data_IF_715803832520
#
_entry.id   IF_715803832520
#
_cell.length_a   1.000
_cell.length_b   1.000
_cell.length_c   1.000
_cell.angle_alpha   90.00
_cell.angle_beta   90.00
_cell.angle_gamma   90.00
#
_symmetry.space_group_name_H-M   'P 1'
#
loop_
_entity.id
_entity.type
_entity.pdbx_description
1 polymer ?
#
# COMPACT_ATOMS: atom_id res chain seq x y z
N UNK A 1 13.43 3.75 -8.86
CA UNK A 1 12.61 2.45 -7.48
C UNK A 1 12.26 1.39 -7.77
N UNK A 2 12.36 0.26 -7.11
CA UNK A 2 12.18 -0.79 -7.22
C UNK A 2 10.80 -1.33 -7.06
N UNK A 3 10.03 -1.42 -7.60
CA UNK A 3 8.12 -1.87 -7.61
C UNK A 3 7.79 -3.23 -7.27
N UNK A 4 9.09 -4.07 -7.43
CA UNK A 4 8.79 -6.18 -7.25
C UNK A 4 10.27 -6.70 -7.78
N UNK A 5 10.00 -7.21 -7.21
CA UNK A 5 11.04 -8.45 -7.59
C UNK A 5 10.61 -9.70 -7.86
N UNK A 6 11.22 -9.86 -9.14
CA UNK A 6 10.42 -11.45 -10.12
C UNK A 6 11.33 -11.92 -10.22
N UNK A 7 11.55 -13.26 -10.10
CA UNK A 7 12.38 -14.36 -10.19
C UNK A 7 12.66 -15.45 -9.61
N UNK A 8 13.33 -16.24 -9.27
CA UNK A 8 13.92 -17.75 -8.50
C UNK A 8 13.92 -17.42 -7.31
N UNK A 9 13.71 -18.03 -6.34
CA UNK A 9 13.95 -18.21 -4.46
C UNK A 9 15.13 -18.70 -5.17
N UNK A 10 16.17 -18.12 -4.32
CA UNK A 10 17.64 -18.49 -4.06
C UNK A 10 18.11 -19.38 -2.88
N UNK A 11 17.21 -18.45 -2.10
CA UNK A 11 17.56 -18.60 -0.51
C UNK A 11 16.53 -18.52 0.41
N UNK A 12 16.32 -18.65 1.46
CA UNK A 12 14.92 -18.22 2.27
C UNK A 12 15.62 -18.15 4.27
N UNK A 13 16.15 -17.01 4.80
CA UNK A 13 16.36 -16.83 6.14
C UNK A 13 15.46 -16.99 6.73
N UNK A 14 15.36 -16.41 8.69
CA UNK A 14 14.82 -16.19 9.45
C UNK A 14 14.10 -14.84 9.33
N UNK A 15 14.83 -14.05 8.47
CA UNK A 15 14.32 -12.60 8.55
C UNK A 15 14.16 -12.26 6.91
N UNK A 16 14.86 -12.74 5.73
CA UNK A 16 14.99 -12.11 4.64
C UNK A 16 15.22 -13.42 3.52
N UNK A 17 14.71 -13.05 2.59
CA UNK A 17 14.93 -14.26 0.98
C UNK A 17 16.04 -13.26 -0.07
N UNK A 18 16.22 -14.26 -0.60
CA UNK A 18 17.19 -13.92 -2.04
C UNK A 18 16.63 -14.33 -3.59
N UNK A 19 16.56 -13.44 -3.89
CA UNK A 19 15.31 -13.50 -5.58
C UNK A 19 16.21 -13.70 -6.48
N UNK A 20 17.24 -14.52 -7.13
CA UNK A 20 17.92 -14.32 -8.84
C UNK A 20 16.97 -13.74 -9.45
N UNK A 21 17.59 -12.73 -9.91
CA UNK A 21 17.11 -12.29 -11.31
C UNK A 21 18.31 -11.66 -12.36
N UNK A 22 18.20 -12.81 -13.21
CA UNK A 22 18.95 -12.68 -14.58
C UNK A 22 20.60 -12.91 -13.54
N UNK A 23 20.75 -13.91 -12.78
CA UNK A 23 22.22 -13.85 -12.27
C UNK A 23 22.27 -13.17 -11.49
N UNK A 24 21.44 -12.01 -10.68
CA UNK A 24 21.67 -11.37 -9.58
C UNK A 24 21.12 -11.97 -8.38
N UNK A 25 21.47 -12.38 -7.17
CA UNK A 25 20.74 -12.42 -5.72
C UNK A 25 20.70 -10.63 -5.55
N UNK A 26 18.94 -10.54 -5.09
CA UNK A 26 18.91 -9.50 -4.40
C UNK A 26 18.21 -9.96 -3.03
N UNK A 27 18.69 -9.68 -2.06
CA UNK A 27 18.39 -10.23 -0.46
C UNK A 27 16.89 -8.71 -0.25
N UNK A 28 15.62 -9.51 -0.11
CA UNK A 28 14.79 -8.78 0.81
C UNK A 28 14.04 -8.46 1.83
N UNK A 29 14.20 -8.34 2.98
CA UNK A 29 13.72 -8.27 3.85
C UNK A 29 12.49 -8.21 3.91
N UNK A 30 11.91 -9.22 4.51
CA UNK A 30 10.51 -9.96 4.60
C UNK A 30 9.89 -9.93 6.18
N UNK A 31 8.56 -10.29 6.51
CA UNK A 31 7.82 -10.35 7.11
C UNK A 31 7.82 -12.43 7.57
N UNK A 32 7.90 -13.17 8.75
CA UNK A 32 7.73 -14.07 9.08
C UNK A 32 6.27 -14.97 7.64
N UNK A 33 5.41 -14.11 7.75
CA UNK A 33 4.27 -14.22 7.08
C UNK A 33 5.06 -14.41 5.66
N UNK A 34 5.45 -13.09 4.75
CA UNK A 34 5.86 -13.76 3.70
C UNK A 34 6.64 -14.97 3.24
N UNK A 35 7.87 -14.95 4.03
CA UNK A 35 8.75 -15.69 4.56
C UNK A 35 8.04 -17.23 4.44
N UNK A 36 7.26 -17.50 4.93
CA UNK A 36 6.52 -18.77 5.30
C UNK A 36 6.10 -19.32 3.95
N UNK A 37 5.80 -18.78 2.83
CA UNK A 37 5.16 -18.75 1.21
C UNK A 37 6.27 -19.11 0.53
N UNK A 38 7.39 -18.58 0.44
CA UNK A 38 8.52 -18.68 -0.60
C UNK A 38 9.41 -20.47 -0.08
N UNK A 39 9.36 -20.47 -1.21
CA UNK A 39 9.92 -22.43 -1.49
C UNK A 39 11.75 -21.94 -2.16
N UNK A 40 12.60 -22.30 -1.70
CA UNK A 40 13.73 -22.38 -2.61
C UNK A 40 13.97 -23.19 -3.90
N UNK A 41 14.25 -22.58 -4.86
CA UNK A 41 13.95 -22.60 -6.40
C UNK A 41 12.69 -22.71 -7.49
N UNK A 42 11.89 -21.89 -5.90
CA UNK A 42 10.32 -22.11 -6.98
C UNK A 42 10.62 -20.37 -7.87
N UNK A 43 9.81 -20.46 -8.33
CA UNK A 43 9.27 -18.59 -8.77
C UNK A 43 8.50 -18.37 -8.04
N UNK A 44 9.01 -16.76 -7.78
CA UNK A 44 8.13 -15.98 -7.06
C UNK A 44 8.17 -14.63 -7.42
N UNK A 45 7.41 -14.04 -7.16
CA UNK A 45 7.16 -12.26 -7.73
C UNK A 45 6.44 -11.64 -5.78
N UNK A 46 7.66 -10.66 -5.84
CA UNK A 46 7.29 -9.76 -4.39
C UNK A 46 7.02 -8.62 -4.88
N UNK A 47 6.46 -7.72 -4.30
CA UNK A 47 6.06 -6.46 -4.19
C UNK A 47 6.90 -5.63 -3.54
N UNK A 48 7.82 -4.79 -3.60
CA UNK A 48 9.41 -4.14 -2.43
C UNK A 48 9.12 -2.59 -3.08
N UNK A 49 9.60 -2.33 -1.18
CA UNK A 49 9.70 -1.10 -1.40
C UNK A 49 11.39 -0.64 -1.05
N UNK A 50 11.85 0.18 -1.62
CA UNK A 50 12.99 0.21 -1.24
C UNK A 50 13.68 1.56 -0.33
N UNK A 51 14.40 0.93 0.65
CA UNK A 51 14.69 2.25 1.68
C UNK A 51 15.58 2.45 1.53
N UNK A 52 16.43 4.10 0.89
CA UNK A 52 17.70 4.67 0.70
C UNK A 52 17.93 5.02 2.13
N UNK A 53 19.38 4.95 2.64
CA UNK A 53 19.76 5.70 3.33
C UNK A 53 21.37 6.13 3.55
N UNK A 54 22.06 6.82 4.15
CA UNK A 54 23.34 7.40 3.76
C UNK A 54 24.26 6.12 3.62
N UNK A 55 24.21 5.14 4.58
CA UNK A 55 25.20 3.74 4.40
C UNK A 55 24.43 2.67 4.15
N UNK A 56 23.09 2.54 3.68
CA UNK A 56 22.79 1.21 3.34
C UNK A 56 21.64 1.51 2.05
N UNK A 57 21.09 0.78 1.49
CA UNK A 57 20.20 0.63 0.26
C UNK A 57 19.55 -0.92 0.89
N UNK A 58 18.22 -1.03 0.82
CA UNK A 58 17.29 -2.15 1.98
C UNK A 58 16.31 -2.56 1.22
N UNK A 59 16.00 -3.54 0.37
CA UNK A 59 15.14 -3.82 0.10
C UNK A 59 13.84 -4.84 0.81
N UNK A 60 12.88 -4.00 0.86
CA UNK A 60 11.35 -4.49 1.91
C UNK A 60 10.58 -5.38 0.88
N UNK A 61 10.40 -6.68 1.21
CA UNK A 61 9.65 -7.88 0.47
C UNK A 61 8.27 -8.20 0.96
N UNK A 62 7.34 -8.42 0.18
CA UNK A 62 6.01 -8.16 0.69
C UNK A 62 5.07 -9.25 -0.11
N UNK A 63 4.02 -9.48 0.55
CA UNK A 63 3.39 -10.85 0.27
C UNK A 63 2.46 -10.78 -1.18
N UNK A 64 2.07 -9.05 -1.02
CA UNK A 64 0.89 -8.73 -1.84
C UNK A 64 1.24 -7.37 -1.85
N UNK A 65 0.39 -6.41 -2.72
CA UNK A 65 0.55 -5.01 -2.93
C UNK A 65 -0.30 -3.89 -0.92
N UNK A 66 -1.15 -5.06 -0.84
CA UNK A 66 -1.66 -4.14 0.15
C UNK A 66 -0.55 -4.23 1.49
N UNK A 67 0.38 -5.51 1.43
CA UNK A 67 0.73 -5.11 2.66
C UNK A 67 2.17 -4.17 2.53
N UNK A 68 2.57 -3.99 1.62
CA UNK A 68 3.18 -3.24 0.97
C UNK A 68 2.78 -1.62 1.00
N UNK A 69 1.80 -1.28 1.05
CA UNK A 69 0.93 -0.38 0.65
C UNK A 69 1.07 0.03 2.10
N UNK A 70 0.31 -0.60 3.12
CA UNK A 70 0.16 -0.74 4.54
C UNK A 70 1.39 -0.34 5.18
N UNK A 71 2.88 -0.70 5.06
CA UNK A 71 4.23 -0.67 4.87
C UNK A 71 4.75 1.13 4.79
N UNK A 72 4.58 1.30 3.51
CA UNK A 72 4.65 2.74 3.69
C UNK A 72 3.88 3.90 4.18
N UNK A 73 2.51 3.37 4.36
CA UNK A 73 1.79 4.34 5.38
C UNK A 73 1.91 4.43 6.89
N UNK A 74 2.25 3.44 7.36
CA UNK A 74 2.62 3.31 8.59
C UNK A 74 3.92 4.46 8.63
N UNK A 75 5.07 4.27 8.14
CA UNK A 75 6.10 5.15 7.98
C UNK A 75 6.17 6.32 7.94
N UNK A 76 5.47 7.16 7.36
CA UNK A 76 4.43 8.35 7.36
C UNK A 76 4.02 8.67 9.02
N UNK A 77 4.09 7.89 10.06
CA UNK A 77 3.62 8.72 11.16
C UNK A 77 4.99 8.39 11.78
N UNK A 78 4.89 9.66 12.57
CA UNK A 78 6.14 9.81 13.65
C UNK A 78 6.62 9.30 14.28
N UNK A 79 7.76 8.38 14.25
CA UNK A 79 8.63 7.86 15.15
C UNK A 79 8.41 5.94 14.70
N UNK A 80 7.69 6.01 13.38
CA UNK A 80 8.00 4.77 12.69
C UNK A 80 8.84 4.54 12.12
N UNK A 81 9.50 3.86 11.74
CA UNK A 81 11.10 3.82 10.94
C UNK A 81 10.26 2.25 10.00
N UNK A 82 11.00 1.88 8.95
CA UNK A 82 10.81 0.45 8.35
C UNK A 82 10.82 -0.55 9.15
N UNK A 83 11.99 -0.42 9.99
CA UNK A 83 12.37 -1.47 11.13
C UNK A 83 10.49 -1.74 12.33
N UNK A 84 9.72 -0.90 12.35
CA UNK A 84 9.20 -0.92 13.42
C UNK A 84 7.77 -1.16 12.44
N UNK A 85 7.66 -0.20 11.53
CA UNK A 85 6.65 -0.58 10.49
C UNK A 85 6.52 -2.40 9.53
N UNK A 86 8.04 -2.87 9.72
CA UNK A 86 8.15 -4.76 9.55
C UNK A 86 7.33 -5.07 10.96
N UNK A 87 7.76 -4.43 12.24
CA UNK A 87 7.49 -5.18 13.05
C UNK A 87 6.08 -5.31 13.48
N UNK A 88 4.99 -4.26 13.26
CA UNK A 88 3.64 -4.10 13.08
C UNK A 88 3.14 -4.97 12.27
N UNK A 89 3.54 -5.47 10.81
CA UNK A 89 3.39 -6.53 9.58
C UNK A 89 3.77 -7.92 9.94
N UNK A 90 4.24 -8.15 10.96
CA UNK A 90 4.99 -9.30 11.41
C UNK A 90 3.76 -9.79 12.71
N UNK A 91 3.23 -8.92 13.10
CA UNK A 91 2.53 -9.26 14.64
C UNK A 91 1.20 -8.75 13.96
N UNK A 92 0.73 -7.98 13.09
CA UNK A 92 -0.04 -7.66 12.73
C UNK A 92 -0.67 -7.90 11.48
N UNK A 93 -1.54 -8.43 11.02
CA UNK A 93 -1.98 -8.27 9.15
C UNK A 93 -2.68 -6.60 9.14
N UNK A 94 -2.63 -6.25 7.72
CA UNK A 94 -3.04 -5.09 6.90
C UNK A 94 -4.12 -4.61 7.71
N UNK A 95 -5.75 -5.68 8.07
CA UNK A 95 -6.48 -5.10 8.29
C UNK A 95 -7.02 -5.51 9.84
N UNK A 96 -5.79 -6.03 10.68
CA UNK A 96 -5.93 -5.83 12.05
C UNK A 96 -5.55 -4.82 12.33
N UNK A 97 -3.97 -4.39 11.74
CA UNK A 97 -3.86 -2.84 11.79
C UNK A 97 -4.76 -1.76 11.36
N UNK A 98 -5.52 -1.67 10.36
CA UNK A 98 -6.74 -0.77 10.30
C UNK A 98 -7.62 -0.45 10.95
N UNK A 99 -8.16 -1.74 11.37
CA UNK A 99 -9.31 -2.39 12.67
C UNK A 99 -8.47 -1.47 13.61
N UNK A 100 -7.73 -1.74 14.41
CA UNK A 100 -7.15 -1.06 15.70
C UNK A 100 -6.92 0.13 15.62
N UNK A 101 -6.43 0.96 14.22
CA UNK A 101 -6.62 2.07 14.51
C UNK A 101 -7.63 2.83 14.10
N UNK A 102 -9.24 2.29 13.31
CA UNK A 102 -10.36 2.98 13.32
C UNK A 102 -10.94 2.83 14.76
N UNK A 103 -10.81 2.00 15.65
CA UNK A 103 -11.47 1.42 17.02
C UNK A 103 -10.42 2.26 17.53
N UNK A 104 -9.67 3.00 17.69
CA UNK A 104 -8.80 3.72 18.63
C UNK A 104 -8.02 2.92 19.68
N UNK A 105 -7.78 1.29 18.98
CA UNK A 105 -7.21 0.00 20.32
C UNK A 105 -6.34 0.72 20.57
N UNK A 106 -5.69 1.46 21.25
CA UNK A 106 -3.83 1.25 21.94
C UNK A 106 -3.53 0.22 22.22
N UNK A 107 -4.20 -1.18 23.13
CA UNK A 107 -3.81 -2.22 23.47
C UNK A 107 -3.51 -2.89 22.29
N UNK A 108 -4.07 -2.91 21.36
CA UNK A 108 -3.87 -4.26 19.77
C UNK A 108 -2.39 -3.47 19.76
N UNK A 109 -2.35 -2.61 19.27
CA UNK A 109 -0.70 -1.68 18.94
C UNK A 109 0.48 -1.58 20.02
N UNK A 110 0.04 -1.98 20.75
CA UNK A 110 1.08 -1.88 22.12
C UNK A 110 1.62 -3.14 22.01
N UNK A 111 1.08 -4.45 21.34
CA UNK A 111 1.42 -5.91 21.50
C UNK A 111 2.59 -6.16 20.34
N UNK A 112 3.02 -5.05 19.58
CA UNK A 112 3.77 -4.56 18.93
C UNK A 112 5.27 -4.29 19.58
N UNK A 113 6.50 -5.42 19.63
CA UNK A 113 7.84 -4.76 20.19
C UNK A 113 7.89 -3.68 19.82
N UNK A 114 8.65 -2.57 20.57
CA UNK A 114 8.82 -0.97 20.41
C UNK A 114 7.93 -0.20 20.28
N UNK A 115 6.47 -0.85 20.37
CA UNK A 115 5.35 0.77 20.62
C UNK A 115 5.04 0.75 21.99
N UNK A 116 5.05 1.89 22.68
CA UNK A 116 4.60 2.15 24.26
C UNK A 116 3.25 2.43 24.38
N UNK A 117 2.79 3.22 24.99
CA UNK A 117 0.91 3.78 25.06
C UNK A 117 1.15 5.31 24.22
N UNK A 118 2.37 5.98 24.39
CA UNK A 118 2.12 7.04 23.30
C UNK A 118 2.79 7.34 22.49
N UNK A 119 3.27 5.94 21.71
CA UNK A 119 3.47 5.87 20.33
C UNK A 119 2.57 5.15 19.59
N UNK A 120 1.44 4.37 20.51
CA UNK A 120 0.21 3.63 19.92
C UNK A 120 -0.82 5.14 19.27
N UNK A 121 -0.86 5.58 20.32
CA UNK A 121 -1.71 7.17 20.35
C UNK A 121 -1.54 8.08 19.59
N UNK A 122 0.03 8.19 19.01
CA UNK A 122 0.46 8.85 18.07
C UNK A 122 -0.04 8.28 17.04
N UNK A 123 0.79 7.44 16.44
CA UNK A 123 -0.17 6.55 15.44
C UNK A 123 -1.36 6.34 15.21
N UNK A 124 -2.46 6.34 16.23
CA UNK A 124 -3.73 6.40 15.82
C UNK A 124 -4.17 7.65 15.19
N UNK A 125 -3.65 8.79 15.70
CA UNK A 125 -4.00 9.81 15.96
C UNK A 125 -3.52 10.50 14.43
N UNK A 126 -2.82 10.10 13.87
CA UNK A 126 -1.88 10.08 12.51
C UNK A 126 -2.06 9.58 11.56
N UNK A 127 -2.42 8.15 12.01
CA UNK A 127 -2.62 7.64 10.54
C UNK A 127 -4.34 7.40 10.40
N UNK A 128 -5.42 7.94 11.46
CA UNK A 128 -6.79 7.26 11.77
C UNK A 128 -7.37 8.16 9.69
N UNK A 129 -7.53 9.08 9.37
CA UNK A 129 -7.83 9.47 8.27
C UNK A 129 -7.31 8.59 7.00
N UNK A 130 -6.10 8.28 7.20
CA UNK A 130 -5.47 7.83 6.09
C UNK A 130 -5.10 5.94 6.35
N UNK A 131 -5.13 5.57 6.74
CA UNK A 131 -5.05 3.99 6.96
C UNK A 131 -6.02 3.35 6.43
N UNK A 132 -6.67 3.82 5.69
CA UNK A 132 -8.20 3.06 4.60
C UNK A 132 -9.15 2.51 5.51
N UNK A 133 -10.41 1.75 5.17
CA UNK A 133 -11.35 1.27 5.96
C UNK A 133 -10.68 -0.30 5.60
N UNK A 134 -11.40 -0.90 7.02
CA UNK A 134 -11.25 -2.66 6.87
C UNK A 134 -11.68 -3.18 5.52
N UNK A 135 -11.63 -4.36 5.22
CA UNK A 135 -11.76 -5.04 4.05
C UNK A 135 -12.09 -4.68 2.94
N UNK A 136 -10.74 -3.08 2.60
CA UNK A 136 -11.29 -3.10 1.47
C UNK A 136 -10.32 -3.58 0.13
N UNK A 137 -9.25 -3.98 1.18
CA UNK A 137 -8.03 -4.76 0.26
C UNK A 137 -7.73 -6.15 0.92
N UNK A 138 -8.14 -7.37 0.40
CA UNK A 138 -7.27 -8.45 0.93
C UNK A 138 -6.55 -9.00 -0.26
N UNK A 139 -5.72 -10.51 0.36
CA UNK A 139 -5.23 -10.84 -0.94
C UNK A 139 -5.87 -11.83 -1.98
N UNK A 140 -5.63 -11.00 -3.28
CA UNK A 140 -6.62 -11.96 -4.28
C UNK A 140 -7.91 -11.62 -4.30
N UNK A 141 -8.46 -10.34 -3.73
CA UNK A 141 -10.03 -9.29 -4.14
C UNK A 141 -9.24 -8.65 -4.95
N UNK A 142 -9.12 -8.70 -6.22
CA UNK A 142 -9.90 -7.57 -7.10
C UNK A 142 -11.60 -7.41 -6.21
N UNK A 143 -11.54 -5.85 -5.89
CA UNK A 143 -12.56 -4.96 -5.89
C UNK A 143 -13.55 -5.88 -6.18
N UNK A 144 -14.99 -6.05 -5.91
CA UNK A 144 -15.78 -6.20 -6.76
C UNK A 144 -16.20 -5.36 -7.82
N UNK A 145 -15.81 -5.60 -9.15
CA UNK A 145 -15.81 -5.12 -10.46
C UNK A 145 -16.69 -3.87 -10.06
N UNK A 146 -16.31 -2.89 -9.94
CA UNK A 146 -17.66 -1.27 -10.09
C UNK A 146 -17.84 -2.12 -11.78
N UNK A 147 -19.41 -1.54 -12.11
CA UNK A 147 -19.85 -2.45 -12.85
C UNK A 147 -19.27 -1.49 -14.11
N UNK A 148 -18.36 -2.03 -15.28
CA UNK A 148 -16.68 -1.70 -16.34
C UNK A 148 -17.22 -0.42 -16.22
N UNK A 149 -18.50 -0.02 -16.00
CA UNK A 149 -19.37 1.59 -16.48
C UNK A 149 -18.68 2.25 -15.45
N UNK A 150 -18.20 1.88 -13.89
CA UNK A 150 -17.83 2.58 -12.97
C UNK A 150 -16.43 2.63 -12.99
N UNK A 151 -15.66 1.78 -13.15
CA UNK A 151 -14.30 1.75 -13.13
C UNK A 151 -13.16 2.85 -13.10
N UNK A 152 -14.00 3.54 -14.57
CA UNK A 152 -13.18 4.78 -14.52
C UNK A 152 -13.36 6.10 -13.68
N UNK A 153 -14.07 6.07 -12.71
CA UNK A 153 -14.42 7.11 -11.66
C UNK A 153 -13.52 6.71 -10.29
N UNK A 154 -13.11 5.29 -10.67
CA UNK A 154 -12.02 5.24 -9.28
C UNK A 154 -10.63 4.91 -9.51
N UNK A 155 -10.55 5.12 -11.00
CA UNK A 155 -9.11 5.58 -11.62
C UNK A 155 -8.35 7.07 -12.04
N UNK A 156 -10.02 7.48 -12.38
CA UNK A 156 -9.78 9.26 -11.63
C UNK A 156 -9.60 9.95 -10.66
N UNK A 157 -10.72 9.40 -9.80
CA UNK A 157 -10.31 9.73 -8.45
C UNK A 157 -8.78 9.69 -7.86
N UNK A 158 -8.54 8.54 -8.41
CA UNK A 158 -7.16 7.92 -7.76
C UNK A 158 -5.87 8.83 -8.33
N UNK A 159 -6.10 8.72 -9.41
CA UNK A 159 -4.98 10.07 -10.18
C UNK A 159 -5.43 11.37 -9.71
N UNK A 160 -6.55 11.86 -9.19
CA UNK A 160 -6.69 13.45 -8.37
C UNK A 160 -5.41 13.20 -7.49
N UNK A 161 -6.20 12.39 -6.35
CA UNK A 161 -5.49 12.75 -4.77
C UNK A 161 -3.94 11.82 -5.02
N UNK A 162 -3.42 11.24 -6.15
CA UNK A 162 -2.07 11.27 -6.80
C UNK A 162 -1.15 12.30 -7.07
N UNK A 163 -2.17 13.27 -7.13
CA UNK A 163 -1.33 14.37 -7.70
C UNK A 163 -1.64 15.77 -6.91
N UNK A 164 -2.38 15.06 -5.21
CA UNK A 164 -1.83 16.00 -4.11
C UNK A 164 -3.00 16.94 -3.96
N UNK A 165 -4.49 16.37 -4.53
CA UNK A 165 -6.05 17.31 -4.44
C UNK A 165 -6.66 16.14 -3.08
N UNK A 166 -7.35 17.08 -2.29
CA UNK A 166 -8.15 15.95 -1.40
C UNK A 166 -9.04 15.28 -1.85
N UNK A 167 -9.67 13.98 -1.29
CA UNK A 167 -10.67 13.28 -2.12
C UNK A 167 -11.55 13.80 -1.66
N UNK A 168 -12.26 14.80 -1.37
CA UNK A 168 -13.41 15.55 -1.44
C UNK A 168 -13.40 16.34 -2.52
N UNK A 169 -12.56 17.30 -2.95
CA UNK A 169 -12.24 17.91 -3.92
C UNK A 169 -12.17 16.54 -5.58
N UNK A 170 -11.35 15.55 -5.37
CA UNK A 170 -11.61 14.68 -6.44
C UNK A 170 -13.05 13.93 -6.76
N UNK A 171 -13.84 14.00 -5.68
CA UNK A 171 -15.17 13.34 -5.52
C UNK A 171 -15.65 14.22 -6.66
N UNK A 172 -15.75 15.63 -6.16
CA UNK A 172 -16.35 16.63 -6.88
C UNK A 172 -16.25 16.69 -8.14
N UNK A 173 -14.71 17.07 -8.46
CA UNK A 173 -13.65 16.71 -9.66
C UNK A 173 -14.63 15.75 -10.49
N UNK A 174 -14.71 14.66 -10.57
CA UNK A 174 -15.32 13.22 -10.95
C UNK A 174 -16.90 12.85 -11.12
N UNK A 175 -17.19 14.13 -10.18
CA UNK A 175 -18.99 13.61 -10.43
C UNK A 175 -19.57 14.59 -11.21
N UNK A 176 -18.20 16.27 -11.73
CA UNK A 176 -18.67 17.31 -12.71
C UNK A 176 -18.03 16.50 -14.17
N UNK A 177 -17.16 15.45 -14.22
CA UNK A 177 -16.87 15.02 -15.35
C UNK A 177 -17.73 13.99 -15.71
N UNK A 178 -18.92 13.57 -14.74
CA UNK A 178 -19.18 12.39 -15.01
C UNK A 178 -20.61 11.77 -16.58
N UNK A 179 -20.93 13.25 -16.52
CA UNK A 179 -21.83 13.70 -17.84
C UNK A 179 -20.82 13.29 -18.91
N UNK A 180 -19.61 13.85 -19.22
CA UNK A 180 -18.51 13.50 -20.54
C UNK A 180 -18.29 12.29 -20.64
N UNK A 181 -18.32 11.10 -20.00
CA UNK A 181 -18.09 9.91 -19.33
C UNK A 181 -18.92 9.02 -20.45
N UNK A 182 -20.20 9.69 -21.13
CA UNK A 182 -21.16 8.51 -21.69
C UNK A 182 -21.50 7.72 -21.35
N UNK A 183 -22.22 7.05 -22.07
CA UNK A 183 -22.56 5.37 -21.73
C UNK A 183 -21.58 4.07 -22.40
N UNK A 184 -20.67 4.93 -22.51
CA UNK A 184 -19.95 3.43 -23.16
C UNK A 184 -19.14 2.96 -22.30
N UNK A 185 -18.78 1.08 -22.65
CA UNK A 185 -18.20 0.97 -22.00
C UNK A 185 -16.36 0.53 -21.69
N UNK A 186 -15.71 1.67 -22.49
CA UNK A 186 -14.69 1.99 -22.16
C UNK A 186 -13.84 3.22 -22.36
N UNK A 187 -14.91 4.59 -21.21
CA UNK A 187 -14.52 5.67 -21.33
C UNK A 187 -13.14 6.05 -21.19
N UNK A 188 -12.47 7.34 -21.99
CA UNK A 188 -11.14 7.79 -22.36
C UNK A 188 -11.04 8.36 -20.54
N UNK A 189 -10.63 8.00 -20.14
CA UNK A 189 -9.80 7.70 -18.57
C UNK A 189 -9.31 9.15 -18.29
N UNK A 190 -8.05 9.30 -19.56
CA UNK A 190 -6.86 10.29 -19.54
C UNK A 190 -7.61 11.36 -19.86
N UNK A 191 -8.30 11.55 -20.86
CA UNK A 191 -9.56 12.74 -21.16
C UNK A 191 -10.18 12.94 -19.92
N UNK A 192 -11.07 12.18 -19.26
CA UNK A 192 -11.44 12.35 -18.15
C UNK A 192 -10.60 12.84 -16.99
N UNK A 193 -9.58 12.53 -16.90
CA UNK A 193 -8.84 13.16 -15.68
C UNK A 193 -8.08 14.25 -16.34
N UNK A 194 -7.64 14.83 -17.47
CA UNK A 194 -8.09 16.01 -18.15
C UNK A 194 -8.95 17.02 -17.95
N UNK A 195 -9.85 16.73 -18.47
CA UNK A 195 -11.38 17.37 -17.57
C UNK A 195 -11.43 17.62 -16.07
N UNK A 196 -11.18 16.77 -15.46
CA UNK A 196 -11.69 17.04 -14.12
C UNK A 196 -10.06 17.74 -13.67
N UNK A 197 -9.20 17.97 -13.83
CA UNK A 197 -7.97 18.65 -13.56
C UNK A 197 -8.55 20.42 -14.20
N UNK A 198 -8.61 20.51 -15.45
CA UNK A 198 -9.34 21.71 -15.81
C UNK A 198 -11.04 22.48 -14.97
N UNK A 199 -11.47 21.92 -14.15
CA UNK A 199 -12.75 22.40 -13.95
C UNK A 199 -11.87 22.90 -12.20
N UNK A 200 -10.93 22.01 -11.31
CA UNK A 200 -10.56 22.07 -10.28
C UNK A 200 -9.27 23.46 -10.42
N UNK A 201 -8.89 23.27 -11.92
CA UNK A 201 -7.87 24.72 -11.47
C UNK A 201 -8.51 25.92 -11.85
N UNK A 202 -9.53 26.17 -12.74
CA UNK A 202 -10.70 27.39 -12.09
C UNK A 202 -11.18 27.55 -11.28
N UNK A 203 -10.88 27.24 -10.13
CA UNK A 203 -11.31 27.12 -8.48
C UNK A 203 -10.69 27.90 -8.21
#
# INVERSE_FOLDING_TARGET
MIAFVRGTVADVTLGSAVVEVGGVGLELVCTPNTLATLRVGAPATLPTSMVVREESLTLFGFLDEDEKTCFELLQTASGVGPKLAQAMLAVHTPDELRRAVAAEDVKTLTTVPGIGQKGAQRIILELKDRIGVPGTVGPGRVAPAAAPQDAWRAQVHAGLVGLGWSAKEADKAVETVAPDAGDTAAPDVAGLLRAALRTLSKA
#
